data_IF_780153812512
#
_entry.id   IF_780153812512
#
_cell.length_a   1.000
_cell.length_b   1.000
_cell.length_c   1.000
_cell.angle_alpha   90.00
_cell.angle_beta   90.00
_cell.angle_gamma   90.00
#
_symmetry.space_group_name_H-M   'P 1'
#
loop_
_entity.id
_entity.type
_entity.pdbx_description
1 polymer ?
#
# COMPACT_ATOMS: atom_id res chain seq x y z
N UNK A 1 17.45 20.68 -24.74
CA UNK A 1 17.54 20.65 -23.75
C UNK A 1 16.74 21.95 -23.40
N UNK A 2 16.46 23.11 -23.71
CA UNK A 2 16.24 24.49 -23.63
C UNK A 2 14.55 24.22 -23.50
N UNK A 3 14.27 23.62 -24.41
CA UNK A 3 12.86 23.44 -24.99
C UNK A 3 11.81 22.64 -23.66
N UNK A 4 12.89 21.48 -23.14
CA UNK A 4 12.60 20.61 -22.34
C UNK A 4 12.31 21.16 -20.61
N UNK A 5 12.93 21.90 -20.86
CA UNK A 5 13.07 23.17 -19.17
C UNK A 5 11.90 24.08 -19.11
N UNK A 6 11.50 24.50 -20.18
CA UNK A 6 11.19 26.05 -20.71
C UNK A 6 9.43 25.00 -20.55
N UNK A 7 8.85 23.69 -20.95
CA UNK A 7 7.52 23.26 -21.14
C UNK A 7 7.12 22.30 -19.86
N UNK A 8 8.44 21.87 -19.71
CA UNK A 8 8.20 20.64 -18.79
C UNK A 8 9.20 21.14 -17.39
N UNK A 9 8.10 20.52 -16.35
CA UNK A 9 8.34 20.51 -14.86
C UNK A 9 9.91 19.48 -15.00
N UNK A 10 10.55 20.10 -13.50
CA UNK A 10 11.93 18.91 -12.95
C UNK A 10 11.31 17.86 -12.29
N UNK A 11 9.73 17.52 -11.77
CA UNK A 11 9.63 15.91 -11.67
C UNK A 11 8.32 15.84 -12.17
N UNK A 12 7.96 16.11 -13.31
CA UNK A 12 7.54 15.90 -14.58
C UNK A 12 8.49 14.90 -15.69
N UNK A 13 9.75 15.64 -15.84
CA UNK A 13 11.03 14.91 -16.50
C UNK A 13 11.29 14.25 -15.70
N UNK A 14 11.57 13.98 -14.27
CA UNK A 14 11.74 13.28 -13.66
C UNK A 14 10.89 11.44 -13.45
N UNK A 15 9.54 12.07 -13.65
CA UNK A 15 8.67 11.03 -13.84
C UNK A 15 8.47 10.22 -15.05
N UNK A 16 8.67 10.99 -15.79
CA UNK A 16 8.67 10.41 -17.36
C UNK A 16 10.08 9.53 -17.92
N UNK A 17 11.25 10.09 -17.06
CA UNK A 17 12.74 9.23 -17.12
C UNK A 17 12.47 8.16 -15.90
N UNK A 18 11.38 7.78 -15.28
CA UNK A 18 11.36 6.92 -13.88
C UNK A 18 10.50 5.47 -14.58
N UNK A 19 9.18 5.93 -15.11
CA UNK A 19 8.12 4.65 -15.96
C UNK A 19 9.04 4.35 -16.97
N UNK A 20 9.84 4.73 -17.71
CA UNK A 20 10.32 4.72 -19.13
C UNK A 20 11.45 4.58 -20.49
N UNK A 21 12.23 3.54 -19.11
CA UNK A 21 13.55 3.50 -20.26
C UNK A 21 13.20 3.16 -21.38
N UNK A 22 12.28 2.54 -22.22
CA UNK A 22 11.83 2.28 -23.27
C UNK A 22 11.17 3.27 -23.86
N UNK A 23 10.54 4.47 -23.24
CA UNK A 23 10.61 5.67 -23.71
C UNK A 23 11.86 6.16 -24.20
N UNK A 24 12.45 6.72 -23.30
CA UNK A 24 13.62 7.11 -23.62
C UNK A 24 14.50 6.79 -24.61
N UNK A 25 14.70 5.49 -24.97
CA UNK A 25 15.40 4.70 -26.28
C UNK A 25 14.40 5.70 -27.50
N UNK A 26 13.08 5.41 -27.31
CA UNK A 26 12.22 5.94 -27.94
C UNK A 26 12.73 7.26 -28.60
N UNK A 27 12.33 8.13 -27.64
CA UNK A 27 12.61 9.58 -27.66
C UNK A 27 13.66 9.93 -27.93
N UNK A 28 15.05 9.12 -27.72
CA UNK A 28 16.44 9.52 -28.73
C UNK A 28 16.24 8.97 -29.50
N UNK A 29 15.28 7.69 -30.18
CA UNK A 29 15.24 7.37 -31.76
C UNK A 29 14.72 8.63 -32.27
N UNK A 30 13.77 8.86 -31.98
CA UNK A 30 12.88 9.72 -33.16
C UNK A 30 13.63 11.51 -32.76
N UNK A 31 14.53 11.35 -31.76
CA UNK A 31 15.89 12.71 -32.14
C UNK A 31 16.86 12.01 -32.83
N UNK A 32 17.55 11.27 -33.30
CA UNK A 32 18.25 10.91 -34.00
C UNK A 32 17.44 10.89 -35.70
N UNK A 33 16.40 10.76 -35.61
CA UNK A 33 16.10 10.98 -36.95
C UNK A 33 15.48 12.10 -37.63
N UNK A 34 15.17 13.24 -36.47
CA UNK A 34 14.90 14.48 -36.86
C UNK A 34 13.28 14.40 -36.44
N UNK A 35 12.57 13.55 -36.16
CA UNK A 35 10.90 13.43 -36.09
C UNK A 35 10.52 14.00 -35.10
N UNK A 36 10.48 15.49 -35.55
CA UNK A 36 10.41 16.50 -34.31
C UNK A 36 8.58 16.33 -33.52
N UNK A 37 7.72 16.34 -35.14
CA UNK A 37 6.71 16.26 -34.32
C UNK A 37 6.01 14.57 -33.41
N UNK A 38 6.93 13.68 -34.34
CA UNK A 38 6.47 12.81 -33.44
C UNK A 38 7.24 12.51 -32.05
N UNK A 39 8.41 13.09 -31.64
CA UNK A 39 8.45 13.56 -30.69
C UNK A 39 7.99 14.22 -29.56
N UNK A 40 6.89 15.39 -30.23
CA UNK A 40 6.38 16.05 -29.70
C UNK A 40 5.01 15.54 -29.26
N UNK A 41 4.52 14.56 -29.79
CA UNK A 41 3.37 13.50 -29.44
C UNK A 41 3.92 12.64 -27.99
N UNK A 42 4.90 11.81 -28.39
CA UNK A 42 5.55 10.93 -27.79
C UNK A 42 5.17 12.07 -25.86
N UNK A 43 5.50 13.43 -25.94
CA UNK A 43 6.31 13.83 -24.77
C UNK A 43 5.29 15.02 -24.49
N UNK A 44 3.41 15.13 -25.18
CA UNK A 44 2.65 15.74 -25.09
C UNK A 44 2.06 15.42 -23.59
N UNK A 45 1.75 14.15 -23.33
CA UNK A 45 1.81 13.64 -21.94
C UNK A 45 2.72 14.31 -20.57
N UNK A 46 3.90 14.77 -21.22
CA UNK A 46 4.36 15.38 -19.68
C UNK A 46 4.57 16.87 -19.48
N UNK A 47 4.05 17.68 -21.04
CA UNK A 47 3.26 19.13 -20.57
C UNK A 47 2.93 19.89 -19.60
N UNK A 48 3.48 20.31 -18.96
CA UNK A 48 3.15 21.48 -17.50
C UNK A 48 2.22 21.44 -17.64
N UNK A 49 0.86 22.37 -18.52
CA UNK A 49 -0.39 22.29 -18.66
C UNK A 49 -1.30 20.79 -18.49
N UNK A 50 -0.92 20.11 -19.34
CA UNK A 50 -1.76 18.44 -19.13
C UNK A 50 -1.38 17.72 -17.97
N UNK A 51 0.05 17.93 -17.36
CA UNK A 51 -0.08 17.75 -16.34
C UNK A 51 -0.74 18.02 -14.66
N UNK A 52 -0.51 19.69 -15.19
CA UNK A 52 -1.56 20.41 -14.21
C UNK A 52 -2.86 19.90 -13.88
N UNK A 53 -3.74 19.93 -15.56
CA UNK A 53 -4.66 19.29 -15.81
C UNK A 53 -5.17 18.33 -15.30
N UNK A 54 -4.11 17.30 -15.29
CA UNK A 54 -4.42 15.65 -14.66
C UNK A 54 -4.11 15.79 -13.11
N UNK A 55 -3.46 16.50 -12.64
CA UNK A 55 -3.41 16.64 -11.03
C UNK A 55 -4.23 17.72 -10.35
N UNK A 56 -5.21 18.50 -11.17
CA UNK A 56 -6.57 19.29 -10.87
C UNK A 56 -8.08 18.01 -11.08
N UNK A 57 -7.81 16.97 -11.79
CA UNK A 57 -8.65 16.28 -11.53
C UNK A 57 -9.00 15.17 -10.41
N UNK A 58 -9.42 15.56 -9.52
CA UNK A 58 -9.67 14.37 -8.99
C UNK A 58 -10.13 13.36 -8.90
N UNK A 59 -9.63 12.41 -9.24
CA UNK A 59 -9.44 10.98 -8.82
C UNK A 59 -10.72 10.35 -7.58
N UNK A 60 -11.71 9.90 -8.23
CA UNK A 60 -12.80 9.02 -6.96
C UNK A 60 -12.49 7.70 -7.12
N UNK A 61 -12.30 7.40 -5.63
CA UNK A 61 -12.39 6.01 -5.19
C UNK A 61 -13.01 5.69 -5.03
N UNK A 62 -14.15 4.66 -5.72
CA UNK A 62 -15.67 5.00 -5.36
C UNK A 62 -16.21 3.24 -4.65
N UNK A 63 -16.35 3.26 -3.05
CA UNK A 63 -16.22 2.11 -2.09
C UNK A 63 -17.45 1.83 -2.02
N UNK A 64 -18.23 2.68 -1.96
CA UNK A 64 -19.79 2.84 -1.89
C UNK A 64 -20.52 1.55 -1.82
N UNK A 65 -20.52 0.76 -2.73
CA UNK A 65 -21.55 -0.08 -3.18
C UNK A 65 -20.61 -1.95 -3.17
N UNK A 66 -19.53 -2.09 -3.31
CA UNK A 66 -19.00 -3.60 -3.03
C UNK A 66 -17.44 -3.04 -2.30
N UNK A 67 -17.19 -2.07 -1.33
CA UNK A 67 -16.44 -2.41 -0.69
C UNK A 67 -15.02 -2.13 -1.44
N UNK A 68 -13.56 -2.87 -1.24
CA UNK A 68 -12.60 -2.98 -2.52
C UNK A 68 -13.05 -4.10 -3.19
N UNK A 69 -13.92 -4.92 -3.46
CA UNK A 69 -14.32 -5.89 -4.43
C UNK A 69 -14.03 -5.33 -5.56
N UNK A 70 -14.45 -3.92 -5.78
CA UNK A 70 -14.47 -3.52 -8.07
C UNK A 70 -13.16 -3.53 -8.21
N UNK A 71 -13.47 -3.85 -9.54
CA UNK A 71 -12.16 -4.24 -9.96
C UNK A 71 -11.54 -2.51 -10.55
N UNK A 72 -12.58 -2.04 -10.47
CA UNK A 72 -12.01 -0.82 -11.02
C UNK A 72 -11.18 -0.09 -9.90
N UNK A 73 -11.91 -0.08 -8.43
CA UNK A 73 -11.20 0.14 -7.40
C UNK A 73 -9.73 -0.50 -7.55
N UNK A 74 -9.58 -1.72 -7.52
CA UNK A 74 -8.58 -2.43 -7.00
C UNK A 74 -7.31 -1.93 -7.87
N UNK A 75 -7.83 -1.72 -9.47
CA UNK A 75 -6.87 -1.27 -10.70
C UNK A 75 -6.09 -0.07 -10.30
N UNK A 76 -6.67 0.90 -9.88
CA UNK A 76 -6.61 2.55 -9.38
C UNK A 76 -5.50 2.27 -8.03
N UNK A 77 -6.26 1.26 -7.02
CA UNK A 77 -4.86 1.12 -5.61
C UNK A 77 -3.47 0.57 -6.59
N UNK A 78 -3.56 -0.59 -7.64
CA UNK A 78 -2.26 -1.25 -7.88
C UNK A 78 -1.68 -0.24 -8.88
N UNK A 79 -2.29 0.55 -9.86
CA UNK A 79 -1.26 1.80 -10.29
C UNK A 79 -1.19 3.07 -8.83
N UNK A 80 -2.03 3.05 -8.33
CA UNK A 80 -1.04 4.06 -7.33
C UNK A 80 -0.20 3.80 -6.33
N UNK A 81 0.18 2.11 -6.08
CA UNK A 81 1.20 1.89 -5.86
C UNK A 81 2.45 1.25 -6.60
N UNK A 82 2.08 1.15 -7.91
CA UNK A 82 3.28 1.30 -9.21
C UNK A 82 3.91 2.13 -9.53
N UNK A 83 3.45 3.06 -8.91
CA UNK A 83 3.66 5.17 -9.20
C UNK A 83 4.63 5.42 -7.77
N UNK A 84 4.70 4.90 -6.83
CA UNK A 84 5.21 5.05 -5.90
C UNK A 84 6.98 5.31 -6.50
N UNK A 85 7.60 5.86 -5.67
CA UNK A 85 9.23 6.57 -6.53
C UNK A 85 9.91 5.28 -5.69
N UNK A 86 10.44 4.41 -6.89
CA UNK A 86 11.59 3.50 -5.89
C UNK A 86 12.78 4.25 -5.62
N UNK A 87 12.79 4.09 -3.98
CA UNK A 87 14.05 4.19 -3.46
C UNK A 87 14.97 2.94 -2.65
N UNK A 88 16.11 3.14 -3.74
CA UNK A 88 16.90 2.08 -3.34
C UNK A 88 17.60 2.70 -1.95
N UNK A 89 17.12 1.50 -0.96
CA UNK A 89 17.35 1.60 0.35
C UNK A 89 18.73 1.21 0.70
N UNK A 90 19.71 1.25 2.08
CA UNK A 90 20.56 0.16 2.47
C UNK A 90 20.39 -1.23 2.72
N UNK A 91 21.66 -1.90 1.89
CA UNK A 91 21.36 -3.27 1.83
C UNK A 91 21.30 -3.84 3.39
N UNK A 92 20.56 -3.90 3.65
CA UNK A 92 19.78 -4.84 5.14
C UNK A 92 20.31 -6.59 5.25
N UNK A 93 21.21 -6.97 5.65
CA UNK A 93 21.24 -8.48 6.21
C UNK A 93 19.81 -9.36 6.34
N UNK A 94 19.01 -9.12 7.44
CA UNK A 94 17.63 -9.76 7.71
C UNK A 94 16.87 -8.99 6.79
N UNK A 95 16.24 -9.29 6.37
CA UNK A 95 14.62 -8.76 5.56
C UNK A 95 13.46 -9.84 6.02
N UNK A 96 12.09 -9.08 6.05
CA UNK A 96 11.13 -9.95 6.12
C UNK A 96 9.92 -9.12 5.48
N UNK A 97 8.78 -9.62 5.14
CA UNK A 97 7.46 -9.46 4.22
C UNK A 97 6.14 -9.18 4.82
N UNK A 98 5.61 -7.90 5.06
CA UNK A 98 4.08 -8.18 6.01
C UNK A 98 3.42 -8.01 4.51
N UNK A 99 2.22 -8.54 4.92
CA UNK A 99 0.67 -8.35 4.19
C UNK A 99 -0.10 -7.16 4.62
N UNK A 100 -0.67 -5.99 4.09
CA UNK A 100 -1.78 -4.65 4.56
C UNK A 100 -2.97 -6.02 3.69
N UNK A 101 -3.35 -6.34 4.81
CA UNK A 101 -4.75 -7.16 3.59
C UNK A 101 -5.98 -5.99 3.92
N UNK A 102 -6.00 -5.56 2.61
CA UNK A 102 -7.61 -5.04 2.38
C UNK A 102 -8.81 -6.02 2.29
N UNK A 103 -9.62 -5.90 3.12
CA UNK A 103 -11.04 -7.10 2.89
C UNK A 103 -12.12 -5.86 2.79
N UNK A 104 -13.00 -6.44 2.52
CA UNK A 104 -14.36 -6.56 2.84
C UNK A 104 -15.42 -6.64 3.72
N UNK A 105 -15.77 -6.59 4.77
CA UNK A 105 -17.25 -7.11 5.62
C UNK A 105 -18.78 -6.82 5.83
N UNK A 106 -19.38 -7.26 5.10
CA UNK A 106 -20.61 -7.20 4.66
C UNK A 106 -20.49 -5.92 3.87
N UNK A 107 -19.56 -5.77 2.79
CA UNK A 107 -19.42 -4.57 1.95
C UNK A 107 -19.24 -3.24 2.59
N UNK A 108 -18.52 -3.36 3.65
CA UNK A 108 -17.95 -2.07 3.99
C UNK A 108 -16.17 -2.58 4.07
N UNK A 109 -15.28 -1.15 3.20
CA UNK A 109 -14.25 -2.04 3.47
C UNK A 109 -13.24 -1.59 4.36
N UNK A 110 -12.41 -2.48 4.72
CA UNK A 110 -11.70 -2.84 5.91
C UNK A 110 -10.03 -3.15 5.88
N UNK A 111 -9.45 -3.06 6.98
CA UNK A 111 -8.17 -3.56 6.87
C UNK A 111 -8.38 -4.83 7.66
N UNK A 112 -7.56 -5.79 7.59
CA UNK A 112 -7.46 -7.19 8.09
C UNK A 112 -6.02 -7.03 9.64
N UNK A 113 -6.32 -7.42 10.72
CA UNK A 113 -5.09 -7.15 11.65
C UNK A 113 -5.04 -8.46 12.09
N UNK A 114 -3.58 -8.65 12.94
CA UNK A 114 -3.80 -9.89 14.00
C UNK A 114 -2.89 -8.88 15.51
N UNK A 115 -3.57 -9.77 16.53
CA UNK A 115 -3.11 -9.31 17.72
C UNK A 115 -2.32 -10.64 18.02
N UNK A 116 -0.62 -10.22 18.44
CA UNK A 116 0.35 -11.55 18.89
C UNK A 116 -0.58 -12.49 19.74
N UNK A 117 -0.10 -13.44 20.01
CA UNK A 117 -0.29 -14.67 21.09
C UNK A 117 0.55 -13.77 22.38
N UNK A 118 0.36 -14.35 23.62
CA UNK A 118 1.04 -13.34 24.45
C UNK A 118 2.22 -14.62 25.10
N UNK A 119 1.98 -15.74 24.44
CA UNK A 119 3.31 -16.13 24.79
C UNK A 119 4.36 -16.20 23.92
N UNK A 120 4.13 -15.37 22.77
CA UNK A 120 5.50 -14.85 21.76
C UNK A 120 6.86 -14.80 22.85
N UNK A 121 7.96 -14.81 22.56
CA UNK A 121 9.09 -14.27 23.07
C UNK A 121 9.23 -12.20 22.43
N UNK A 122 8.32 -12.27 21.85
CA UNK A 122 8.89 -11.10 21.17
C UNK A 122 7.43 -10.18 20.59
N UNK A 123 7.03 -9.01 20.96
CA UNK A 123 6.05 -8.25 21.01
C UNK A 123 4.81 -9.01 20.96
N UNK A 124 4.44 -9.51 22.48
CA UNK A 124 3.54 -10.13 23.18
C UNK A 124 2.29 -9.10 22.75
N UNK A 125 1.13 -9.56 22.97
CA UNK A 125 -0.17 -9.04 22.71
C UNK A 125 -0.55 -7.31 21.97
N UNK A 126 1.04 -7.44 21.22
CA UNK A 126 0.75 -6.02 20.32
C UNK A 126 -0.31 -6.43 18.97
N UNK A 127 -0.48 -5.58 18.07
CA UNK A 127 -0.94 -4.97 17.31
C UNK A 127 -0.33 -5.26 15.75
N UNK A 128 -0.24 -6.53 15.31
CA UNK A 128 0.41 -6.67 13.70
C UNK A 128 -0.62 -6.97 12.42
N UNK A 129 0.63 -6.71 11.27
CA UNK A 129 -0.18 -7.11 10.13
C UNK A 129 0.61 -8.63 9.93
N UNK A 130 -0.10 -9.55 9.68
CA UNK A 130 0.23 -11.18 8.90
C UNK A 130 1.76 -10.71 8.17
N UNK A 131 2.59 -11.70 8.49
CA UNK A 131 4.08 -11.34 8.26
C UNK A 131 5.38 -12.20 8.83
N UNK A 132 6.25 -12.54 7.99
CA UNK A 132 7.58 -12.85 9.18
C UNK A 132 8.92 -12.86 7.88
N UNK A 133 9.99 -13.66 8.57
CA UNK A 133 11.37 -13.26 7.70
C UNK A 133 10.95 -14.35 6.80
N UNK A 134 11.96 -13.28 5.68
CA UNK A 134 12.24 -14.80 4.02
C UNK A 134 13.10 -15.58 4.43
N UNK A 135 12.42 -16.68 4.72
CA UNK A 135 12.97 -18.26 4.20
C UNK A 135 14.35 -18.10 3.37
N UNK A 136 15.50 -17.73 2.85
CA UNK A 136 16.30 -18.20 2.41
C UNK A 136 16.22 -19.45 1.59
N UNK A 137 16.29 -19.59 0.29
CA UNK A 137 16.10 -20.61 -0.53
C UNK A 137 14.60 -21.13 -0.86
N UNK A 138 13.57 -20.82 -0.15
CA UNK A 138 11.98 -21.41 -0.21
C UNK A 138 11.23 -19.78 -0.97
N UNK A 139 11.85 -19.25 -0.66
CA UNK A 139 11.14 -17.85 -0.49
C UNK A 139 11.69 -17.41 -2.17
N UNK A 140 10.57 -17.37 -3.11
CA UNK A 140 10.72 -17.14 -4.95
C UNK A 140 11.23 -15.94 -4.89
N UNK A 141 10.11 -14.49 -3.78
CA UNK A 141 10.30 -13.31 -4.03
C UNK A 141 9.39 -12.58 -2.31
N UNK A 142 9.67 -11.40 -2.49
CA UNK A 142 9.14 -11.00 -1.08
C UNK A 142 7.71 -11.12 -1.03
N UNK A 143 6.92 -11.35 -2.05
CA UNK A 143 5.43 -11.38 -2.00
C UNK A 143 5.04 -13.14 -1.82
N UNK A 144 6.07 -13.64 -1.83
CA UNK A 144 5.91 -14.92 -1.57
C UNK A 144 5.96 -15.47 -0.26
N UNK A 145 6.98 -14.82 0.30
CA UNK A 145 7.56 -14.67 1.92
C UNK A 145 5.98 -14.04 2.63
N UNK A 146 5.29 -13.34 2.44
CA UNK A 146 4.15 -12.57 2.63
C UNK A 146 3.06 -13.68 2.52
N UNK A 147 2.80 -13.77 1.54
CA UNK A 147 1.72 -14.99 1.27
C UNK A 147 1.89 -16.06 1.98
N UNK A 148 3.00 -16.72 1.88
CA UNK A 148 3.20 -17.92 3.02
C UNK A 148 3.38 -17.62 4.30
N UNK A 149 3.53 -16.28 4.84
CA UNK A 149 3.64 -16.56 6.23
C UNK A 149 1.90 -15.69 6.77
N UNK A 150 1.51 -15.09 5.94
CA UNK A 150 -0.27 -14.88 6.13
C UNK A 150 -1.35 -16.05 6.29
N UNK A 151 -0.88 -16.76 5.33
CA UNK A 151 -1.70 -18.43 5.07
C UNK A 151 -1.27 -19.08 6.38
N UNK A 152 0.21 -19.13 6.63
CA UNK A 152 0.54 -20.04 8.22
C UNK A 152 -0.33 -19.18 9.10
N UNK A 153 -0.12 -17.90 9.82
CA UNK A 153 -1.01 -17.01 10.72
C UNK A 153 -2.16 -17.31 10.32
N UNK A 154 -2.78 -17.37 9.47
CA UNK A 154 -4.36 -17.10 9.45
C UNK A 154 -4.70 -18.35 8.52
N UNK A 155 -4.87 -19.65 8.90
CA UNK A 155 -6.21 -20.29 7.95
C UNK A 155 -7.18 -20.07 7.87
N UNK A 156 -8.19 -20.41 6.55
CA UNK A 156 -9.45 -20.57 6.19
C UNK A 156 -9.39 -19.04 5.26
N UNK A 157 -8.84 -18.24 4.93
CA UNK A 157 -8.19 -17.48 3.87
C UNK A 157 -8.60 -18.39 2.43
N UNK A 158 -9.93 -17.71 1.14
CA UNK A 158 -9.33 -18.31 -0.11
C UNK A 158 -8.39 -17.75 -0.55
N UNK A 159 -7.59 -18.57 -1.03
CA UNK A 159 -6.34 -18.44 -1.30
C UNK A 159 -6.41 -18.05 -3.05
N UNK A 160 -7.47 -18.59 -3.41
CA UNK A 160 -8.10 -17.99 -5.08
C UNK A 160 -8.74 -16.39 -5.32
N UNK A 161 -8.99 -15.90 -3.77
CA UNK A 161 -9.79 -14.78 -3.88
C UNK A 161 -8.67 -13.28 -3.46
N UNK A 162 -7.12 -13.97 -2.91
CA UNK A 162 -6.43 -13.20 -2.60
C UNK A 162 -5.68 -12.66 -4.16
N UNK A 163 -5.60 -11.18 -4.30
CA UNK A 163 -5.44 -10.52 -5.45
C UNK A 163 -4.13 -9.68 -4.80
N UNK A 164 -2.72 -9.39 -5.15
CA UNK A 164 -1.63 -8.72 -4.98
C UNK A 164 -1.88 -7.72 -5.45
N UNK A 165 -1.84 -6.38 -5.04
CA UNK A 165 -2.46 -4.91 -5.33
C UNK A 165 -0.90 -4.56 -5.90
N UNK A 166 0.45 -4.27 -4.94
CA UNK A 166 1.80 -4.00 -4.96
C UNK A 166 1.93 -4.01 -4.44
N UNK A 167 3.66 -3.63 -3.59
CA UNK A 167 4.66 -3.56 -2.97
C UNK A 167 4.38 -1.74 -2.37
N UNK A 168 4.06 -1.65 -0.76
CA UNK A 168 4.14 -0.17 -0.36
C UNK A 168 5.73 0.42 -0.05
N UNK A 169 6.16 1.66 -0.57
CA UNK A 169 7.46 1.71 -0.89
C UNK A 169 7.50 2.46 0.07
N UNK A 170 7.68 1.93 1.61
CA UNK A 170 7.91 2.36 2.97
C UNK A 170 9.72 3.27 3.08
N UNK A 171 10.10 4.23 3.37
CA UNK A 171 11.50 5.09 3.74
C UNK A 171 12.21 4.44 4.88
N UNK A 172 12.54 3.31 4.46
CA UNK A 172 13.18 2.65 6.17
C UNK A 172 13.89 3.66 6.83
N UNK A 173 14.50 4.02 5.97
CA UNK A 173 15.57 5.51 7.05
C UNK A 173 15.04 6.14 8.27
N UNK A 174 13.37 6.08 8.11
CA UNK A 174 12.69 6.62 9.35
C UNK A 174 12.12 5.88 10.13
N UNK A 175 12.05 4.51 10.13
CA UNK A 175 12.05 3.35 11.23
C UNK A 175 13.25 2.61 11.57
N UNK A 176 14.40 2.73 11.09
CA UNK A 176 15.26 1.75 11.13
C UNK A 176 15.42 1.37 12.30
N UNK A 177 15.10 2.22 13.29
CA UNK A 177 15.11 2.21 14.83
C UNK A 177 14.17 1.33 15.62
N UNK A 178 13.33 1.23 15.01
CA UNK A 178 12.23 0.09 15.43
C UNK A 178 12.23 -1.62 15.21
N UNK A 179 13.33 -1.73 14.78
CA UNK A 179 13.14 -3.15 14.07
C UNK A 179 14.37 -3.88 13.77
N UNK A 180 15.26 -3.23 13.20
CA UNK A 180 16.67 -3.69 12.45
C UNK A 180 16.61 -4.54 11.48
N UNK A 181 15.54 -4.80 10.74
CA UNK A 181 14.94 -5.58 9.95
C UNK A 181 14.71 -4.42 8.54
N UNK A 182 14.96 -5.29 7.77
CA UNK A 182 14.30 -4.35 6.85
C UNK A 182 12.50 -4.84 6.11
N UNK A 183 11.48 -4.77 6.70
CA UNK A 183 10.53 -5.46 6.70
C UNK A 183 9.42 -4.80 5.24
N UNK A 184 9.25 -5.54 4.14
CA UNK A 184 8.84 -4.97 2.94
C UNK A 184 6.81 -4.90 3.17
N UNK A 185 6.23 -4.22 3.17
CA UNK A 185 4.73 -4.37 2.88
C UNK A 185 4.36 -4.92 1.64
N UNK A 186 3.30 -5.41 0.93
CA UNK A 186 2.87 -5.75 0.31
C UNK A 186 1.09 -5.48 0.51
N UNK A 187 0.84 -4.47 -0.42
CA UNK A 187 -1.24 -5.02 -0.42
C UNK A 187 -1.29 -5.91 -0.79
N UNK A 188 -2.02 -6.60 -0.30
CA UNK A 188 -3.19 -7.54 -0.70
C UNK A 188 -5.22 -7.39 -0.55
N UNK A 189 -5.55 -7.45 -1.62
CA UNK A 189 -6.80 -7.30 -1.48
C UNK A 189 -7.82 -8.63 -0.84
N UNK A 190 -8.28 -9.06 0.04
CA UNK A 190 -8.13 -10.62 0.41
C UNK A 190 -9.65 -11.16 -0.08
N UNK A 191 -10.76 -10.38 -0.12
CA UNK A 191 -11.89 -10.55 -0.70
C UNK A 191 -12.85 -10.10 0.75
N UNK A 192 -13.95 -10.49 -0.15
CA UNK A 192 -15.27 -10.09 1.18
C UNK A 192 -15.17 -11.50 2.36
N UNK A 193 -14.65 -11.29 3.56
CA UNK A 193 -13.97 -12.23 4.54
C UNK A 193 -15.19 -12.43 5.58
N UNK A 194 -16.73 -11.45 5.44
CA UNK A 194 -17.54 -11.98 6.71
C UNK A 194 -17.70 -13.07 6.56
N UNK A 195 -18.44 -13.48 5.82
CA UNK A 195 -18.73 -14.83 5.70
C UNK A 195 -17.43 -16.24 6.15
N UNK A 196 -16.27 -15.68 5.96
CA UNK A 196 -15.30 -16.78 6.11
C UNK A 196 -15.08 -16.84 7.54
N UNK A 197 -14.59 -18.35 7.96
CA UNK A 197 -14.58 -19.13 8.91
C UNK A 197 -13.00 -19.00 9.39
N UNK A 198 -12.58 -17.87 9.60
CA UNK A 198 -11.08 -17.56 9.81
C UNK A 198 -10.49 -18.34 10.94
N UNK A 199 -9.52 -19.04 11.32
CA UNK A 199 -8.45 -19.76 12.01
C UNK A 199 -7.38 -19.38 12.00
N UNK A 200 -6.95 -18.17 13.29
CA UNK A 200 -5.90 -17.77 13.33
C UNK A 200 -4.59 -19.10 13.94
N UNK A 201 -3.56 -19.45 13.47
CA UNK A 201 -2.82 -20.65 14.52
C UNK A 201 -2.86 -19.33 15.77
N UNK A 202 -2.94 -20.31 16.78
CA UNK A 202 -3.07 -19.66 18.12
C UNK A 202 -1.62 -20.13 18.95
N UNK A 203 -0.65 -20.39 18.26
CA UNK A 203 0.79 -20.70 18.59
C UNK A 203 1.69 -18.92 18.31
N UNK A 204 1.06 -18.48 16.98
CA UNK A 204 1.69 -17.29 17.06
C UNK A 204 0.34 -16.09 16.95
N UNK A 205 -1.17 -16.12 16.60
CA UNK A 205 -2.22 -15.36 16.75
C UNK A 205 -3.30 -15.65 17.77
N UNK A 206 -3.27 -14.38 18.47
CA UNK A 206 -4.31 -14.70 19.49
C UNK A 206 -5.63 -14.42 19.03
N UNK A 207 -5.91 -13.34 18.12
CA UNK A 207 -7.21 -13.03 17.68
C UNK A 207 -6.81 -12.35 16.09
N UNK A 208 -7.75 -12.50 15.28
CA UNK A 208 -7.95 -12.02 13.79
C UNK A 208 -9.13 -10.56 14.56
N UNK A 209 -9.02 -9.61 14.04
CA UNK A 209 -9.92 -8.27 13.55
C UNK A 209 -9.83 -7.24 12.41
N UNK A 210 -10.69 -6.60 12.03
CA UNK A 210 -10.76 -5.77 10.93
C UNK A 210 -10.97 -4.39 11.63
N UNK A 211 -10.52 -3.06 11.06
CA UNK A 211 -10.95 -2.05 10.95
C UNK A 211 -11.63 -1.41 9.99
N UNK A 212 -12.58 -0.30 9.66
CA UNK A 212 -13.14 -0.13 8.91
C UNK A 212 -12.12 0.67 8.25
N UNK A 213 -12.16 1.07 7.26
CA UNK A 213 -11.28 2.33 6.34
C UNK A 213 -11.97 3.72 6.74
N UNK A 214 -12.89 3.53 6.91
CA UNK A 214 -13.56 4.97 7.79
C UNK A 214 -13.43 5.87 8.83
N UNK A 215 -12.70 4.65 10.45
CA UNK A 215 -12.11 4.56 11.04
C UNK A 215 -10.70 5.15 11.13
N UNK A 216 -9.81 4.28 9.93
CA UNK A 216 -8.90 4.25 9.39
C UNK A 216 -8.26 6.11 8.69
N UNK A 217 -8.98 6.52 7.95
CA UNK A 217 -9.40 7.78 7.45
C UNK A 217 -9.55 8.83 8.42
N UNK A 218 -10.46 8.97 9.43
CA UNK A 218 -10.57 9.59 10.39
C UNK A 218 -9.20 10.29 10.76
N UNK A 219 -8.75 11.40 11.00
CA UNK A 219 -7.39 11.92 11.49
C UNK A 219 -7.83 12.15 13.12
N UNK A 220 -8.83 12.42 13.36
CA UNK A 220 -8.96 12.69 15.27
C UNK A 220 -8.44 11.53 15.42
N UNK A 221 -8.43 10.20 15.15
CA UNK A 221 -8.63 8.90 15.62
C UNK A 221 -6.61 8.11 15.52
N UNK A 222 -6.05 9.44 15.09
CA UNK A 222 -4.39 9.51 14.97
C UNK A 222 -3.82 10.03 16.07
N UNK A 223 -2.76 9.79 16.57
CA UNK A 223 -2.09 10.75 17.58
C UNK A 223 -0.45 10.40 17.07
N UNK A 224 0.05 11.82 16.62
CA UNK A 224 1.16 12.27 16.04
C UNK A 224 2.09 12.94 17.31
N UNK A 225 3.27 12.16 17.49
CA UNK A 225 4.26 12.81 18.29
C UNK A 225 5.69 13.33 17.68
N UNK A 226 6.42 14.36 17.66
CA UNK A 226 7.83 14.31 17.51
C UNK A 226 8.32 13.25 17.71
N UNK A 227 9.32 13.12 16.49
CA UNK A 227 10.06 11.53 16.90
C UNK A 227 9.62 10.18 17.06
N UNK A 228 7.99 9.88 17.35
CA UNK A 228 7.61 8.79 17.41
C UNK A 228 6.79 8.29 16.24
N UNK A 229 6.87 7.32 15.89
CA UNK A 229 5.71 6.30 15.30
C UNK A 229 4.44 6.83 15.26
N UNK A 230 3.78 7.25 14.26
CA UNK A 230 1.82 7.10 14.40
C UNK A 230 1.35 6.45 14.84
N UNK A 231 0.20 6.94 16.17
CA UNK A 231 -0.23 5.59 16.78
C UNK A 231 -1.79 5.89 16.49
N UNK A 232 -2.57 4.77 15.98
CA UNK A 232 -3.98 4.62 15.43
C UNK A 232 -4.82 4.16 16.58
N UNK A 233 -5.71 5.01 17.26
CA UNK A 233 -6.48 4.53 18.15
C UNK A 233 -8.04 4.35 17.88
N UNK A 234 -7.97 4.17 16.56
CA UNK A 234 -10.07 3.79 16.22
C UNK A 234 -10.10 2.53 16.23
N UNK A 235 -9.80 1.64 16.80
CA UNK A 235 -10.13 0.27 16.56
C UNK A 235 -10.28 -0.62 17.85
N UNK A 236 -10.69 -1.67 18.13
CA UNK A 236 -10.31 -2.49 19.46
C UNK A 236 -9.06 -2.30 20.31
N UNK A 237 -7.76 -2.23 19.20
CA UNK A 237 -6.97 -2.24 20.00
C UNK A 237 -6.13 -0.45 19.27
N UNK A 238 -4.84 -0.48 19.91
CA UNK A 238 -4.42 0.36 19.96
C UNK A 238 -2.61 -0.39 18.47
N UNK A 239 -2.93 0.88 17.60
CA UNK A 239 -2.14 0.09 16.23
C UNK A 239 -0.76 1.05 16.67
N UNK A 240 0.40 0.62 16.76
CA UNK A 240 1.70 1.45 16.83
C UNK A 240 2.95 1.10 16.39
N UNK A 241 4.16 1.59 16.64
CA UNK A 241 5.11 1.44 15.87
C UNK A 241 5.26 1.21 14.20
N UNK A 242 5.53 -0.11 13.77
CA UNK A 242 6.25 -0.09 12.38
C UNK A 242 4.49 -0.56 11.78
N UNK A 243 3.79 -0.98 12.04
CA UNK A 243 2.57 -1.63 11.89
C UNK A 243 1.52 -0.14 11.51
N UNK A 244 1.40 0.60 12.78
CA UNK A 244 1.27 2.08 12.89
C UNK A 244 1.76 2.69 11.53
N UNK A 245 2.96 3.00 11.56
CA UNK A 245 3.66 3.85 10.71
C UNK A 245 3.34 3.00 8.93
N UNK A 246 2.79 1.70 8.69
CA UNK A 246 2.72 1.33 7.42
C UNK A 246 1.40 1.66 6.87
N UNK A 247 0.08 1.79 8.30
CA UNK A 247 -1.17 1.63 7.69
C UNK A 247 -1.19 2.96 7.32
N UNK A 248 -0.45 4.65 8.50
CA UNK A 248 -0.56 5.88 8.13
C UNK A 248 -0.02 6.06 6.45
N UNK A 249 1.44 5.13 6.17
CA UNK A 249 1.96 5.25 4.82
C UNK A 249 0.96 5.23 3.86
N UNK A 250 0.20 4.35 3.49
CA UNK A 250 -1.03 3.41 3.15
C UNK A 250 -2.08 4.81 2.75
N UNK A 251 -2.23 5.71 3.87
CA UNK A 251 -2.97 6.60 3.52
C UNK A 251 -2.67 8.02 3.43
N UNK A 252 -1.57 8.29 3.51
CA UNK A 252 -1.20 9.25 3.03
C UNK A 252 0.30 9.01 1.62
N UNK A 253 0.11 8.16 1.28
CA UNK A 253 0.90 8.02 -0.39
C UNK A 253 0.02 7.02 -1.06
N UNK A 254 -0.73 6.65 -0.81
CA UNK A 254 -1.89 5.97 -1.64
C UNK A 254 -3.55 6.32 -1.89
N UNK A 255 -3.80 6.65 -0.92
CA UNK A 255 -4.89 6.80 -0.85
C UNK A 255 -5.71 8.30 -0.97
N UNK A 256 -4.83 9.00 -0.36
CA UNK A 256 -4.65 10.72 -0.51
C UNK A 256 -4.37 11.32 -1.65
N UNK A 257 -4.31 10.02 -2.72
CA UNK A 257 -4.19 10.77 -4.06
C UNK A 257 -5.74 10.72 -4.43
N UNK A 258 -6.93 9.49 -4.04
CA UNK A 258 -8.23 9.94 -4.55
C UNK A 258 -9.40 10.54 -3.29
N UNK A 259 -10.22 10.70 -4.37
CA UNK A 259 -11.61 10.93 -3.13
C UNK A 259 -11.97 10.12 -2.98
N UNK A 260 -11.86 9.67 -1.56
CA UNK A 260 -12.66 7.91 -1.25
C UNK A 260 -14.32 8.32 -0.93
N UNK A 261 -15.03 7.93 -1.57
CA UNK A 261 -15.94 7.51 -1.50
C UNK A 261 -16.79 6.07 -0.59
N UNK A 262 -17.09 6.08 0.44
CA UNK A 262 -17.24 5.26 1.53
C UNK A 262 -18.89 4.79 1.45
N UNK A 263 -18.89 3.77 1.75
CA UNK A 263 -20.83 3.32 2.24
C UNK A 263 -21.41 4.34 3.30
N UNK A 264 -22.70 4.49 3.52
CA UNK A 264 -23.23 5.00 4.47
C UNK A 264 -23.03 3.97 5.71
N UNK A 265 -22.59 4.90 7.23
CA UNK A 265 -22.96 3.93 7.24
C UNK A 265 -24.57 3.00 8.20
N UNK A 266 -24.92 2.04 8.66
CA UNK A 266 -25.98 1.52 9.27
C UNK A 266 -25.98 2.82 10.25
N UNK A 267 -26.89 3.56 10.60
CA UNK A 267 -27.40 3.87 11.65
C UNK A 267 -27.45 3.30 12.76
N UNK A 268 -26.13 3.49 14.24
CA UNK A 268 -26.50 2.88 15.63
C UNK A 268 -27.40 2.85 15.76
N UNK A 269 -28.28 2.01 15.72
CA UNK A 269 -29.81 1.92 16.37
C UNK A 269 -29.52 2.08 17.97
N UNK A 270 -30.59 3.27 18.77
CA UNK A 270 -30.04 3.43 19.95
C UNK A 270 -29.91 2.21 21.14
#
# INVERSE_FOLDING_TARGET
MRLMIENYTVPALASALRDREDILQLCAALLSQDRLDELRDVLLPFERRFVEMRRKRETRLDLRASGFGNLASLEMLRKGLGRMPRRVGLAHRQRAGVVLPLCDVGGIPCVLFEKRSRHLRAHPDEVCLPGGMVSIGDDKSIVSTCLREMYEEIDGLDQGLVTVLGVLRCNWGEVHHLTGVAVTPVVCYVGEIGHMDLKPNADEVAECFTVPLEAILDRDRWVHRQNFAPIFTGGPYIIWGLTGYILERFVKDVLARYQVDLPLQPEESP
#
